data_IF_771732502451
#
_entry.id   IF_771732502451
#
_cell.length_a   1.000
_cell.length_b   1.000
_cell.length_c   1.000
_cell.angle_alpha   90.00
_cell.angle_beta   90.00
_cell.angle_gamma   90.00
#
_symmetry.space_group_name_H-M   'P 1'
#
loop_
_entity.id
_entity.type
_entity.pdbx_description
1 polymer ?
#
# COMPACT_ATOMS: atom_id res chain seq x y z
N UNK A 1 10.19 10.95 -16.31
CA UNK A 1 11.70 9.96 -15.72
C UNK A 1 10.96 8.48 -15.74
N UNK A 2 11.89 7.60 -16.92
CA UNK A 2 11.71 6.30 -17.09
C UNK A 2 13.04 5.05 -16.39
N UNK A 3 12.68 4.09 -16.82
CA UNK A 3 14.00 3.12 -16.15
C UNK A 3 15.37 3.70 -16.20
N UNK A 4 15.87 3.79 -17.56
CA UNK A 4 16.72 4.59 -18.26
C UNK A 4 17.04 6.09 -17.73
N UNK A 5 16.80 6.38 -17.25
CA UNK A 5 16.41 7.78 -16.81
C UNK A 5 17.14 7.36 -15.10
N UNK A 6 16.80 6.68 -14.73
CA UNK A 6 17.20 6.22 -13.16
C UNK A 6 18.60 5.40 -13.01
N UNK A 7 19.05 4.91 -14.46
CA UNK A 7 19.89 4.25 -14.54
C UNK A 7 21.43 4.81 -13.80
N UNK A 8 21.68 6.40 -14.51
CA UNK A 8 22.84 6.94 -13.97
C UNK A 8 22.83 7.14 -12.15
N UNK A 9 21.62 7.14 -11.93
CA UNK A 9 21.18 7.30 -10.04
C UNK A 9 21.65 6.35 -9.72
N UNK A 10 21.73 5.09 -9.93
CA UNK A 10 22.18 3.33 -9.93
C UNK A 10 23.42 2.97 -9.94
N UNK A 11 24.05 4.00 -10.32
CA UNK A 11 25.75 3.58 -11.05
C UNK A 11 25.59 2.20 -11.80
N UNK A 12 24.76 2.56 -12.53
CA UNK A 12 24.43 1.77 -13.97
C UNK A 12 24.91 1.85 -15.60
N UNK A 13 25.09 1.19 -16.18
CA UNK A 13 25.57 1.51 -17.69
C UNK A 13 24.10 1.44 -18.73
N UNK A 14 24.11 2.21 -19.04
CA UNK A 14 22.70 2.31 -20.61
C UNK A 14 23.68 1.63 -21.37
N UNK A 15 23.08 0.65 -21.74
CA UNK A 15 23.36 -0.29 -23.36
C UNK A 15 22.87 0.25 -24.21
N UNK A 16 23.52 0.01 -25.35
CA UNK A 16 22.67 0.30 -26.71
C UNK A 16 21.16 -0.13 -27.12
N UNK A 17 20.00 0.49 -27.13
CA UNK A 17 18.51 0.08 -26.70
C UNK A 17 17.75 0.87 -25.64
N UNK A 18 18.69 1.53 -24.73
CA UNK A 18 18.02 2.03 -23.12
C UNK A 18 17.79 1.11 -22.07
N UNK A 19 18.29 -0.42 -22.08
CA UNK A 19 18.59 -0.89 -21.15
C UNK A 19 19.40 -0.86 -20.08
N UNK A 20 19.50 -0.67 -18.56
CA UNK A 20 20.19 -0.26 -17.63
C UNK A 20 20.69 -1.32 -17.35
N UNK A 21 22.14 -1.81 -17.07
CA UNK A 21 22.69 -2.71 -17.05
C UNK A 21 23.75 -2.44 -15.32
N UNK A 22 23.47 -3.09 -13.99
CA UNK A 22 23.77 -2.55 -13.17
C UNK A 22 24.92 -3.44 -12.63
N UNK A 23 25.88 -3.07 -11.79
CA UNK A 23 26.88 -3.94 -11.46
C UNK A 23 26.39 -4.79 -10.12
N UNK A 24 26.31 -6.18 -9.74
CA UNK A 24 26.45 -6.43 -8.86
C UNK A 24 27.33 -7.23 -8.44
N UNK A 25 27.49 -7.61 -6.92
CA UNK A 25 28.75 -8.63 -6.60
C UNK A 25 28.43 -9.98 -6.94
N UNK A 26 27.39 -10.11 -7.86
CA UNK A 26 27.81 -11.84 -8.32
C UNK A 26 27.89 -11.33 -10.47
N UNK A 27 28.28 -10.21 -10.18
CA UNK A 27 28.04 -10.08 -12.55
C UNK A 27 27.40 -8.64 -12.40
N UNK A 28 26.94 -8.89 -13.70
CA UNK A 28 26.27 -7.82 -14.11
C UNK A 28 24.67 -8.02 -14.33
N UNK A 29 23.10 -6.90 -14.09
CA UNK A 29 21.77 -7.48 -14.08
C UNK A 29 21.43 -6.11 -14.73
N UNK A 30 20.40 -6.77 -15.75
CA UNK A 30 19.53 -5.53 -16.17
C UNK A 30 18.44 -5.07 -15.13
N UNK A 31 18.53 -3.59 -15.18
CA UNK A 31 17.70 -3.55 -14.05
C UNK A 31 16.06 -3.57 -15.03
N UNK A 32 14.78 -4.04 -14.19
CA UNK A 32 14.01 -4.56 -14.45
C UNK A 32 12.38 -3.50 -13.81
N UNK A 33 11.32 -3.91 -13.95
CA UNK A 33 10.42 -3.23 -14.00
C UNK A 33 10.11 -3.86 -12.30
N UNK A 34 9.33 -3.29 -11.37
CA UNK A 34 9.34 -3.80 -10.38
C UNK A 34 8.14 -4.32 -10.26
N UNK A 35 8.29 -5.37 -9.53
CA UNK A 35 6.80 -6.35 -9.47
C UNK A 35 6.13 -6.35 -7.67
N UNK A 36 4.99 -5.36 -7.69
CA UNK A 36 4.66 -4.93 -6.17
C UNK A 36 3.91 -6.36 -6.18
N UNK A 37 4.05 -6.91 -4.92
CA UNK A 37 3.58 -8.10 -4.58
C UNK A 37 2.48 -7.72 -3.10
N UNK A 38 1.58 -8.77 -2.84
CA UNK A 38 0.96 -8.56 -1.49
C UNK A 38 2.02 -9.12 -0.57
N UNK A 39 2.44 -8.12 0.94
CA UNK A 39 3.33 -8.18 1.56
C UNK A 39 3.07 -9.69 2.40
N UNK A 40 2.62 -10.29 2.56
CA UNK A 40 2.49 -11.55 3.03
C UNK A 40 2.57 -12.60 1.95
N UNK A 41 2.71 -12.54 0.74
CA UNK A 41 3.15 -13.23 -0.41
C UNK A 41 4.73 -13.12 -0.73
N UNK A 42 4.99 -12.05 -0.14
CA UNK A 42 7.00 -12.23 -0.13
C UNK A 42 7.39 -13.00 0.12
N UNK A 43 8.58 -13.55 -0.56
CA UNK A 43 9.70 -14.45 -0.33
C UNK A 43 10.35 -13.81 1.67
N UNK A 44 10.84 -14.56 2.03
CA UNK A 44 11.51 -14.23 3.24
C UNK A 44 12.99 -13.29 2.86
N UNK A 45 13.54 -13.52 1.71
CA UNK A 45 14.44 -12.96 1.16
C UNK A 45 14.13 -11.39 0.75
N UNK A 46 12.79 -11.38 -0.03
CA UNK A 46 12.23 -10.15 -0.55
C UNK A 46 12.02 -9.12 0.60
N UNK A 47 11.36 -9.84 1.94
CA UNK A 47 10.40 -9.03 3.22
C UNK A 47 12.09 -8.46 3.83
N UNK A 48 12.91 -9.35 4.04
CA UNK A 48 14.03 -8.84 4.41
C UNK A 48 15.03 -7.35 3.77
N UNK A 49 15.09 -7.66 2.18
CA UNK A 49 15.39 -6.55 1.78
C UNK A 49 14.33 -5.40 2.00
N UNK A 50 12.93 -5.54 1.68
CA UNK A 50 12.35 -4.60 1.83
C UNK A 50 12.61 -3.57 3.57
N UNK A 51 12.63 -4.46 4.03
CA UNK A 51 12.58 -3.85 5.44
C UNK A 51 14.21 -3.16 6.03
N UNK A 52 15.05 -4.04 5.19
CA UNK A 52 16.52 -3.53 5.35
C UNK A 52 16.79 -2.05 4.16
N UNK A 53 15.89 -2.14 3.02
CA UNK A 53 15.65 -0.66 2.37
C UNK A 53 15.14 0.51 2.92
N UNK A 54 13.99 0.36 3.52
CA UNK A 54 13.23 1.02 4.36
C UNK A 54 13.58 1.75 5.76
N UNK A 55 14.78 0.91 6.67
CA UNK A 55 15.39 1.00 7.32
C UNK A 55 16.52 2.07 6.92
N UNK A 56 17.42 1.81 6.05
CA UNK A 56 18.41 2.40 5.44
C UNK A 56 17.83 3.62 5.46
N UNK A 57 16.69 3.87 4.25
CA UNK A 57 16.34 5.60 3.62
C UNK A 57 15.92 6.38 5.03
N UNK A 58 15.50 5.36 5.91
CA UNK A 58 14.83 6.06 7.41
C UNK A 58 16.14 6.69 8.00
N UNK A 59 17.27 5.66 8.42
CA UNK A 59 18.86 6.28 8.75
C UNK A 59 19.22 7.50 8.36
N UNK A 60 19.54 7.43 7.11
CA UNK A 60 19.80 8.53 6.00
C UNK A 60 18.88 10.02 6.01
N UNK A 61 17.86 9.90 6.59
CA UNK A 61 16.74 10.82 6.56
C UNK A 61 15.91 11.54 5.23
N UNK A 62 16.29 10.23 3.99
CA UNK A 62 15.21 9.96 2.81
C UNK A 62 13.49 9.95 3.33
N UNK A 63 13.64 8.77 4.44
CA UNK A 63 11.87 8.75 4.05
C UNK A 63 11.85 9.92 4.92
N UNK A 64 11.89 10.65 6.03
CA UNK A 64 11.68 11.61 6.99
C UNK A 64 11.22 12.87 5.50
N UNK A 65 11.97 13.19 4.99
CA UNK A 65 11.73 14.10 3.68
C UNK A 65 10.31 13.81 3.20
N UNK A 66 10.49 12.18 2.56
CA UNK A 66 9.31 12.04 2.11
C UNK A 66 8.24 11.99 2.60
N UNK A 67 7.98 11.42 4.17
CA UNK A 67 7.31 11.00 4.99
C UNK A 67 6.51 12.82 5.40
N UNK A 68 7.62 14.23 5.57
CA UNK A 68 7.01 15.45 5.81
C UNK A 68 6.43 15.89 4.34
N UNK A 69 6.52 15.47 3.12
CA UNK A 69 5.85 16.28 1.98
C UNK A 69 4.32 15.60 1.94
N UNK A 70 3.71 14.58 2.65
CA UNK A 70 2.42 14.25 3.20
C UNK A 70 1.95 14.92 4.22
N UNK A 71 2.53 14.62 4.91
CA UNK A 71 2.25 15.37 6.27
C UNK A 71 1.70 17.32 6.87
N UNK A 72 2.10 17.75 5.70
CA UNK A 72 1.88 19.17 5.20
C UNK A 72 1.11 19.11 4.25
N UNK A 73 -0.24 19.92 4.52
CA UNK A 73 -1.48 20.47 3.03
C UNK A 73 -0.63 21.39 2.04
N UNK A 74 -0.08 22.08 3.15
CA UNK A 74 0.54 23.56 2.00
C UNK A 74 1.72 22.72 1.05
N UNK A 75 2.56 21.83 1.19
CA UNK A 75 3.36 20.94 -0.09
C UNK A 75 2.99 20.10 -0.49
N UNK A 76 1.57 19.55 -0.37
CA UNK A 76 0.79 18.35 -0.74
C UNK A 76 -0.88 18.90 -1.27
N UNK A 77 -1.70 19.77 -1.16
CA UNK A 77 -2.72 20.10 -1.19
C UNK A 77 -3.83 19.15 -2.20
N UNK A 78 -3.21 18.37 -3.10
CA UNK A 78 -3.49 17.59 -4.08
C UNK A 78 -3.50 16.08 -3.37
N UNK A 79 -3.13 16.02 -2.54
CA UNK A 79 -2.41 14.68 -1.86
C UNK A 79 -4.13 13.91 -0.87
N UNK A 80 -5.49 14.57 -0.68
CA UNK A 80 -6.63 14.65 -0.49
C UNK A 80 -7.78 15.06 -0.58
N UNK A 81 -8.83 14.57 -0.87
CA UNK A 81 -10.38 15.75 -0.84
C UNK A 81 -10.40 15.56 -2.22
N UNK A 82 -10.14 15.08 -3.00
CA UNK A 82 -10.63 15.99 -4.68
C UNK A 82 -9.99 14.84 -5.67
N UNK A 83 -10.15 15.22 -6.72
CA UNK A 83 -9.70 14.26 -7.95
C UNK A 83 -8.43 14.01 -8.02
N UNK A 84 -7.73 15.09 -7.32
CA UNK A 84 -5.96 14.84 -7.33
C UNK A 84 -5.27 13.89 -6.70
N UNK A 85 -6.28 13.44 -5.90
CA UNK A 85 -5.71 12.40 -4.83
C UNK A 85 -5.21 10.72 -5.33
N UNK A 86 -5.46 10.52 -6.64
CA UNK A 86 -5.03 9.19 -7.01
C UNK A 86 -3.68 9.34 -7.57
N UNK A 87 -4.20 10.56 -8.95
CA UNK A 87 -2.82 10.93 -9.70
C UNK A 87 -1.46 11.41 -8.86
N UNK A 88 -1.90 12.24 -7.79
CA UNK A 88 -0.57 12.49 -6.40
C UNK A 88 0.05 11.38 -5.83
N UNK A 89 -1.21 10.55 -5.17
CA UNK A 89 -0.83 9.28 -4.45
C UNK A 89 0.16 8.19 -5.34
N UNK A 90 -0.33 8.02 -6.63
CA UNK A 90 1.03 7.11 -7.62
C UNK A 90 2.09 7.62 -7.77
N UNK A 91 2.13 9.08 -8.14
CA UNK A 91 3.42 9.80 -8.35
C UNK A 91 4.45 9.72 -7.07
N UNK A 92 3.38 9.76 -5.85
CA UNK A 92 4.35 9.63 -4.04
C UNK A 92 4.82 8.76 -3.97
N UNK A 93 4.46 7.33 -4.32
CA UNK A 93 4.79 6.08 -4.24
C UNK A 93 5.96 5.62 -5.11
N UNK A 94 5.81 6.10 -6.37
CA UNK A 94 7.19 5.66 -7.35
C UNK A 94 8.17 6.42 -5.98
N UNK A 95 8.37 7.86 -5.99
CA UNK A 95 9.24 8.47 -5.07
C UNK A 95 9.65 7.30 -4.18
N UNK A 96 9.07 6.90 -3.21
CA UNK A 96 9.35 5.93 -2.29
C UNK A 96 10.12 4.81 -2.92
N UNK A 97 9.62 3.99 -3.98
CA UNK A 97 10.08 3.22 -4.52
C UNK A 97 11.56 3.07 -5.58
N UNK A 98 11.76 4.17 -6.05
CA UNK A 98 13.02 4.92 -6.71
C UNK A 98 14.26 4.69 -5.38
N UNK A 99 13.44 5.47 -4.20
CA UNK A 99 14.41 6.18 -2.93
C UNK A 99 14.77 4.23 -2.12
N UNK A 100 13.95 3.39 -2.43
CA UNK A 100 14.27 1.79 -1.99
C UNK A 100 15.16 1.28 -2.74
N UNK A 101 14.74 1.40 -4.28
CA UNK A 101 15.75 0.90 -5.38
C UNK A 101 17.41 1.49 -5.50
N UNK A 102 17.43 2.80 -5.52
CA UNK A 102 18.50 2.52 -5.21
C UNK A 102 19.38 2.62 -3.68
N UNK A 103 19.04 1.62 -2.38
CA UNK A 103 19.60 0.92 -2.04
C UNK A 103 19.56 -0.34 -2.21
N UNK A 104 18.65 -1.19 -2.89
CA UNK A 104 18.78 -2.35 -3.46
C UNK A 104 17.65 -2.41 -4.42
N UNK A 105 18.46 -2.41 -5.84
CA UNK A 105 17.75 -2.46 -7.32
C UNK A 105 16.60 -3.13 -7.26
N UNK A 106 16.34 -4.35 -6.78
CA UNK A 106 15.63 -6.09 -6.71
C UNK A 106 14.83 -5.56 -5.83
N UNK A 107 14.22 -4.26 -4.57
CA UNK A 107 13.01 -4.15 -3.83
C UNK A 107 12.17 -3.37 -5.00
N UNK A 108 10.80 -4.02 -4.82
CA UNK A 108 9.86 -3.24 -5.21
C UNK A 108 8.96 -3.32 -3.95
N UNK A 109 8.03 -2.04 -3.79
CA UNK A 109 7.05 -2.02 -2.74
C UNK A 109 5.80 -2.64 -2.77
N UNK A 110 5.95 -3.33 -1.72
CA UNK A 110 4.37 -4.41 -1.65
C UNK A 110 3.42 -3.66 -1.05
N UNK A 111 1.99 -4.42 -1.26
CA UNK A 111 1.23 -3.65 -0.96
C UNK A 111 0.62 -4.56 0.18
N UNK A 112 -0.44 -3.66 0.80
CA UNK A 112 -1.07 -4.35 1.83
C UNK A 112 -2.72 -4.61 1.60
N UNK A 113 -3.13 -5.87 1.40
CA UNK A 113 -4.69 -5.84 0.57
C UNK A 113 -5.20 -6.37 2.71
N UNK A 114 -6.58 -5.43 3.50
CA UNK A 114 -7.14 -5.37 4.47
C UNK A 114 -7.95 -6.09 4.18
N UNK A 115 -8.52 -6.92 2.85
CA UNK A 115 -9.45 -7.91 2.96
C UNK A 115 -8.77 -9.23 3.60
N UNK A 116 -8.08 -9.46 3.53
CA UNK A 116 -7.35 -10.72 3.60
C UNK A 116 -7.36 -10.76 5.85
N UNK A 117 -7.64 -9.88 6.13
CA UNK A 117 -7.59 -9.47 7.63
C UNK A 117 -8.80 -9.61 7.62
N UNK A 118 -9.51 -8.89 7.04
CA UNK A 118 -11.13 -8.47 7.27
C UNK A 118 -12.29 -9.67 7.46
N UNK A 119 -11.25 -11.17 6.53
CA UNK A 119 -12.02 -12.52 6.69
C UNK A 119 -11.73 -12.84 8.10
N UNK A 120 -11.19 -12.10 9.03
CA UNK A 120 -11.06 -12.94 10.49
C UNK A 120 -12.03 -12.57 11.43
N UNK A 121 -12.39 -12.99 12.18
CA UNK A 121 -13.38 -12.96 13.26
C UNK A 121 -13.04 -11.79 14.03
N UNK A 122 -11.74 -12.12 14.32
CA UNK A 122 -10.86 -10.80 14.89
C UNK A 122 -9.67 -10.34 14.06
N UNK A 123 -9.80 -9.54 13.27
CA UNK A 123 -8.92 -9.14 12.20
C UNK A 123 -7.16 -8.06 13.24
N UNK A 124 -7.79 -8.04 14.55
CA UNK A 124 -6.61 -7.28 15.69
C UNK A 124 -5.52 -8.84 16.31
N UNK A 125 -6.04 -9.91 15.66
CA UNK A 125 -5.07 -10.69 15.73
C UNK A 125 -4.49 -11.43 14.47
N UNK A 126 -4.59 -10.38 13.60
CA UNK A 126 -3.79 -11.02 12.31
C UNK A 126 -2.24 -11.20 12.39
N UNK A 127 -1.73 -12.09 11.78
CA UNK A 127 -0.23 -12.02 12.29
C UNK A 127 0.83 -10.79 11.25
N UNK A 128 -0.34 -10.33 10.47
CA UNK A 128 0.49 -8.70 9.96
C UNK A 128 0.82 -8.19 11.12
N UNK A 129 0.04 -8.10 12.75
CA UNK A 129 0.28 -6.96 13.44
C UNK A 129 1.38 -8.07 14.72
N UNK A 130 1.99 -9.05 14.00
CA UNK A 130 3.19 -9.31 14.58
C UNK A 130 4.51 -8.69 14.59
N UNK A 131 5.81 -9.19 15.72
CA UNK A 131 7.02 -8.58 15.63
C UNK A 131 7.75 -8.95 14.25
N UNK A 132 7.71 -9.89 13.96
CA UNK A 132 8.40 -10.68 12.21
C UNK A 132 7.80 -9.45 11.05
N UNK A 133 6.36 -9.13 11.05
CA UNK A 133 5.83 -8.42 9.58
C UNK A 133 5.66 -7.18 10.10
N UNK A 134 4.94 -6.56 10.56
CA UNK A 134 4.55 -5.18 10.11
C UNK A 134 4.45 -4.28 11.99
N UNK A 135 5.06 -5.30 13.18
CA UNK A 135 5.00 -4.84 14.48
C UNK A 135 3.82 -5.20 15.03
N UNK A 136 4.33 -5.56 16.35
CA UNK A 136 3.31 -5.28 17.50
C UNK A 136 3.16 -4.26 18.50
N UNK A 137 1.68 -3.70 18.79
CA UNK A 137 1.78 -2.37 18.98
C UNK A 137 2.20 -3.31 20.85
N UNK A 138 2.38 -2.64 21.77
CA UNK A 138 2.21 -2.18 23.17
C UNK A 138 0.66 -1.57 23.70
N UNK A 139 0.88 -1.99 25.03
CA UNK A 139 -0.74 -1.35 25.56
C UNK A 139 -0.65 -0.44 25.57
N UNK A 140 0.26 0.66 25.62
CA UNK A 140 -0.07 2.16 25.70
C UNK A 140 0.04 2.52 23.91
N UNK A 141 0.12 1.25 23.23
CA UNK A 141 -0.03 1.45 21.69
C UNK A 141 0.94 1.69 20.53
N UNK A 142 2.49 2.08 21.24
CA UNK A 142 3.36 1.92 20.69
C UNK A 142 4.13 1.21 19.96
N UNK A 143 4.96 1.10 18.37
CA UNK A 143 4.76 -0.51 18.05
C UNK A 143 6.37 -0.02 18.15
N UNK A 144 7.04 -0.80 19.48
CA UNK A 144 8.23 -1.11 19.53
C UNK A 144 9.32 -2.52 19.16
N UNK A 145 8.13 -3.34 19.10
CA UNK A 145 8.46 -4.45 18.66
C UNK A 145 8.49 -5.09 17.40
N UNK A 146 8.96 -4.76 16.21
CA UNK A 146 8.88 -4.54 15.04
C UNK A 146 10.23 -4.97 14.10
N UNK A 147 10.10 -4.53 12.74
CA UNK A 147 11.55 -4.30 11.70
C UNK A 147 11.68 -3.11 11.67
N UNK A 148 10.97 -1.99 12.43
CA UNK A 148 11.28 -0.52 12.38
C UNK A 148 11.49 -0.07 13.56
N UNK A 149 11.59 -1.00 14.54
CA UNK A 149 12.08 -0.22 15.88
C UNK A 149 12.71 1.01 16.13
N UNK A 150 13.51 1.16 15.90
CA UNK A 150 14.48 2.08 15.60
C UNK A 150 13.88 3.31 15.06
N UNK A 151 12.36 3.48 14.47
CA UNK A 151 12.08 4.52 13.75
C UNK A 151 12.25 5.75 14.41
N UNK A 152 12.58 6.79 15.02
CA UNK A 152 11.97 8.47 15.20
C UNK A 152 10.55 8.84 14.60
N UNK A 153 9.62 9.44 15.30
CA UNK A 153 8.19 9.56 14.19
C UNK A 153 9.25 11.23 13.74
N UNK A 154 8.20 11.91 13.04
CA UNK A 154 8.95 13.45 12.62
C UNK A 154 8.27 14.25 13.76
N UNK A 155 7.74 13.75 14.52
CA UNK A 155 7.28 14.87 15.87
C UNK A 155 8.44 14.02 17.33
N UNK A 156 9.51 13.63 16.71
CA UNK A 156 9.73 13.46 17.80
C UNK A 156 9.95 11.93 19.04
N UNK A 157 8.72 11.32 18.57
CA UNK A 157 8.86 9.95 19.43
C UNK A 157 9.46 8.95 18.62
N UNK A 158 9.27 8.45 20.46
CA UNK A 158 10.48 7.01 20.02
C UNK A 158 10.18 6.17 19.03
N UNK A 159 8.70 5.71 19.10
CA UNK A 159 8.21 5.21 17.84
C UNK A 159 7.05 5.57 17.68
N UNK A 160 5.91 5.24 16.20
CA UNK A 160 5.35 5.61 15.67
C UNK A 160 4.18 4.14 16.84
N UNK A 161 2.95 4.66 16.65
CA UNK A 161 1.27 4.33 17.74
C UNK A 161 0.92 3.60 16.76
N UNK A 162 0.23 2.59 17.20
CA UNK A 162 -1.43 2.22 16.61
C UNK A 162 -2.52 1.89 17.45
N UNK A 163 -3.59 1.46 17.65
CA UNK A 163 -4.66 1.38 18.22
C UNK A 163 -5.43 0.44 17.29
N UNK A 164 -5.09 -0.49 17.21
CA UNK A 164 -5.23 -1.51 16.20
C UNK A 164 -6.59 -1.92 16.36
N UNK A 165 -7.95 -1.56 15.40
CA UNK A 165 -9.79 -2.09 15.99
C UNK A 165 -10.18 -1.52 16.67
N UNK A 166 -9.31 -0.36 17.26
CA UNK A 166 -10.54 0.47 18.19
C UNK A 166 -11.86 1.83 17.00
N UNK A 167 -11.17 2.22 15.86
CA UNK A 167 -12.30 2.58 15.22
C UNK A 167 -11.93 1.98 13.77
N UNK A 168 -13.31 2.55 13.09
CA UNK A 168 -13.37 1.93 10.73
C UNK A 168 -13.27 0.45 11.32
N UNK A 169 -12.83 0.27 10.14
CA UNK A 169 -13.14 -1.12 9.34
C UNK A 169 -12.14 -0.90 8.47
N UNK A 170 -11.55 -2.96 8.25
CA UNK A 170 -10.93 -2.65 7.39
C UNK A 170 -11.75 -2.87 5.47
N UNK A 171 -10.91 -2.68 4.67
CA UNK A 171 -11.80 -3.06 3.37
C UNK A 171 -11.85 -4.15 3.17
N UNK A 172 -13.16 -4.34 2.77
CA UNK A 172 -13.79 -5.10 2.37
C UNK A 172 -13.87 -6.09 0.86
N UNK A 173 -14.04 -6.99 0.12
CA UNK A 173 -14.40 -7.87 -0.96
C UNK A 173 -15.35 -6.78 -1.47
N UNK A 174 -16.53 -6.95 -1.29
CA UNK A 174 -17.25 -5.99 -2.00
C UNK A 174 -17.24 -4.37 -1.74
N UNK A 175 -16.10 -3.84 -1.07
CA UNK A 175 -15.93 -2.85 -1.24
C UNK A 175 -14.96 -2.43 -2.74
N UNK A 176 -14.28 -3.31 -2.86
CA UNK A 176 -13.58 -3.54 -3.88
C UNK A 176 -14.27 -3.90 -5.44
N UNK A 177 -14.72 -5.14 -5.29
CA UNK A 177 -15.96 -5.19 -6.09
C UNK A 177 -16.76 -4.45 -6.57
N UNK A 178 -17.32 -3.45 -5.84
CA UNK A 178 -18.18 -2.25 -5.86
C UNK A 178 -17.67 -1.27 -6.65
N UNK A 179 -16.28 -0.64 -6.50
CA UNK A 179 -15.36 -0.37 -7.20
C UNK A 179 -15.09 -0.58 -8.83
N UNK A 180 -14.40 -2.03 -9.17
CA UNK A 180 -14.26 -2.63 -10.29
C UNK A 180 -14.76 -3.36 -10.76
N UNK A 181 -16.10 -3.41 -10.34
CA UNK A 181 -17.30 -4.19 -11.44
C UNK A 181 -18.59 -3.71 -11.32
N UNK A 182 -19.01 -2.63 -10.65
CA UNK A 182 -20.19 -1.92 -10.76
C UNK A 182 -19.96 -0.28 -10.89
N UNK A 183 -19.05 0.41 -11.00
CA UNK A 183 -18.22 1.55 -11.20
C UNK A 183 -17.66 1.70 -12.35
N UNK A 184 -18.31 1.97 -13.22
CA UNK A 184 -17.69 2.60 -14.86
C UNK A 184 -17.34 3.72 -15.28
N UNK A 185 -17.56 4.70 -14.35
CA UNK A 185 -17.81 6.49 -14.54
C UNK A 185 -16.16 6.87 -13.72
N UNK A 186 -15.36 7.21 -15.06
CA UNK A 186 -14.44 7.91 -14.17
C UNK A 186 -14.23 8.81 -13.03
N UNK A 187 -15.10 9.45 -13.27
CA UNK A 187 -16.45 10.51 -12.34
C UNK A 187 -16.01 10.11 -10.93
N UNK A 188 -16.75 8.88 -10.70
CA UNK A 188 -16.59 8.56 -9.13
C UNK A 188 -15.56 8.44 -8.93
N UNK A 189 -14.30 7.30 -9.37
CA UNK A 189 -13.00 7.16 -8.98
C UNK A 189 -12.25 8.38 -8.97
N UNK A 190 -12.53 9.56 -9.43
CA UNK A 190 -12.09 10.33 -9.26
C UNK A 190 -12.27 12.13 -8.05
N UNK A 191 -13.48 11.17 -7.67
CA UNK A 191 -14.08 11.46 -6.71
C UNK A 191 -14.04 12.89 -5.84
N UNK A 192 -14.87 13.68 -5.76
CA UNK A 192 -14.68 15.05 -4.87
C UNK A 192 -14.71 14.71 -3.30
N UNK A 193 -14.41 14.08 -2.48
CA UNK A 193 -14.15 13.71 -1.27
C UNK A 193 -14.33 14.33 -0.35
N UNK A 194 -13.81 15.78 -0.57
CA UNK A 194 -13.67 17.02 0.52
C UNK A 194 -15.18 17.98 0.04
N UNK A 195 -15.51 17.82 -1.11
CA UNK A 195 -16.72 18.85 -1.88
C UNK A 195 -17.58 19.75 -1.36
N UNK A 196 -17.86 20.67 -1.43
CA UNK A 196 -18.81 21.64 -0.90
C UNK A 196 -20.22 21.23 -1.03
N UNK A 197 -21.06 21.61 -0.27
CA UNK A 197 -22.89 21.33 -0.36
C UNK A 197 -23.19 21.97 -2.11
N UNK A 198 -22.40 22.58 -2.58
CA UNK A 198 -22.73 23.00 -4.12
C UNK A 198 -22.23 22.14 -5.07
N UNK A 199 -21.39 21.09 -4.84
CA UNK A 199 -21.01 20.45 -5.91
C UNK A 199 -21.87 18.99 -6.43
N UNK A 200 -21.92 19.46 -7.85
CA UNK A 200 -22.60 18.84 -8.33
C UNK A 200 -22.59 17.18 -8.51
N UNK A 201 -21.21 17.07 -8.19
CA UNK A 201 -21.01 15.59 -8.18
C UNK A 201 -20.23 15.17 -7.13
N UNK A 202 -20.58 15.66 -5.96
CA UNK A 202 -19.49 14.81 -4.30
C UNK A 202 -19.31 13.64 -4.51
N UNK A 203 -18.04 13.37 -3.57
CA UNK A 203 -17.81 11.78 -3.49
C UNK A 203 -18.92 11.14 -2.65
N UNK A 204 -18.83 9.75 -3.51
CA UNK A 204 -19.97 9.21 -2.65
C UNK A 204 -18.99 7.71 -1.81
N UNK A 205 -19.77 6.92 -1.13
CA UNK A 205 -19.44 6.65 0.09
C UNK A 205 -18.54 4.93 -0.08
N UNK A 206 -18.02 4.63 -1.99
CA UNK A 206 -17.53 3.92 -2.17
C UNK A 206 -16.58 4.93 -2.96
N UNK A 207 -16.14 5.93 -2.93
CA UNK A 207 -15.18 6.78 -3.50
C UNK A 207 -13.84 5.77 -2.80
N UNK A 208 -12.60 5.71 -3.54
CA UNK A 208 -11.86 4.70 -3.28
C UNK A 208 -10.77 5.67 -2.35
N UNK A 209 -10.61 6.94 -1.85
CA UNK A 209 -10.59 7.34 -0.64
C UNK A 209 -10.76 7.32 0.79
N UNK A 210 -11.81 7.29 0.43
CA UNK A 210 -12.86 6.89 1.76
C UNK A 210 -12.78 5.38 1.99
N UNK A 211 -12.73 4.13 1.18
CA UNK A 211 -12.10 2.37 1.63
C UNK A 211 -11.24 2.80 1.79
N UNK A 212 -10.10 3.16 1.16
CA UNK A 212 -8.76 3.49 1.94
C UNK A 212 -8.67 4.02 3.43
N UNK A 213 -9.41 5.48 3.64
CA UNK A 213 -9.60 5.67 4.99
C UNK A 213 -9.79 5.14 5.84
N UNK A 214 -11.06 4.46 5.89
CA UNK A 214 -11.58 3.20 7.10
C UNK A 214 -10.42 2.05 7.25
N UNK A 215 -9.75 1.67 6.24
CA UNK A 215 -8.64 0.90 6.68
C UNK A 215 -7.58 1.95 7.68
N UNK A 216 -7.33 2.74 6.97
CA UNK A 216 -6.41 3.83 7.93
C UNK A 216 -6.72 4.22 9.36
N UNK A 217 -8.26 4.77 9.45
CA UNK A 217 -8.57 4.71 10.83
C UNK A 217 -8.59 3.05 11.33
N UNK A 218 -9.01 1.89 10.95
CA UNK A 218 -8.67 0.41 11.74
C UNK A 218 -7.34 0.44 12.62
N UNK A 219 -6.59 0.99 11.68
CA UNK A 219 -4.75 0.85 12.29
C UNK A 219 -4.87 1.42 13.18
N UNK A 220 -5.52 2.56 13.06
CA UNK A 220 -5.47 3.88 14.27
C UNK A 220 -4.29 4.34 14.84
N UNK A 221 -4.04 5.41 15.80
CA UNK A 221 -2.74 5.80 15.81
C UNK A 221 -2.38 7.10 15.30
N UNK A 222 -1.18 6.83 14.12
CA UNK A 222 -0.86 7.28 14.20
C UNK A 222 -1.41 7.52 12.48
N UNK A 223 -2.12 6.60 12.39
CA UNK A 223 -2.50 6.10 10.71
C UNK A 223 -3.26 6.75 10.28
N UNK A 224 -4.46 7.02 11.46
CA UNK A 224 -5.65 7.89 11.51
C UNK A 224 -5.63 9.05 11.26
N UNK A 225 -4.30 9.97 11.30
CA UNK A 225 -4.35 11.57 10.90
C UNK A 225 -3.33 11.34 9.68
N UNK A 226 -4.02 12.23 8.75
CA UNK A 226 -3.27 12.31 7.61
C UNK A 226 -1.62 12.75 7.50
N UNK A 227 -1.78 14.15 9.03
CA UNK A 227 -0.29 14.52 9.26
C UNK A 227 0.92 13.91 9.61
N UNK A 228 0.21 12.76 10.65
CA UNK A 228 1.06 11.79 11.28
C UNK A 228 1.18 10.17 10.19
N UNK A 229 0.49 9.27 9.31
CA UNK A 229 -0.09 8.65 8.84
C UNK A 229 1.26 7.87 8.21
N UNK A 230 2.06 9.01 8.04
CA UNK A 230 3.49 8.45 7.10
C UNK A 230 4.59 8.10 8.22
N UNK A 231 4.21 8.86 9.10
CA UNK A 231 5.11 7.61 10.57
C UNK A 231 4.88 6.41 10.48
N UNK A 232 3.95 5.88 10.10
CA UNK A 232 3.74 4.46 10.32
C UNK A 232 4.12 3.49 8.59
N UNK A 233 5.12 2.70 8.53
CA UNK A 233 5.70 2.06 7.13
C UNK A 233 4.49 1.44 6.67
N UNK A 234 3.57 0.96 7.32
CA UNK A 234 2.13 0.32 6.88
C UNK A 234 1.37 1.21 5.33
N UNK A 235 1.68 2.62 5.90
CA UNK A 235 1.25 3.72 5.08
C UNK A 235 1.15 3.35 3.53
N UNK A 236 2.55 2.84 3.27
CA UNK A 236 3.05 3.15 1.84
C UNK A 236 2.27 1.79 1.08
N UNK A 237 2.26 0.94 1.87
CA UNK A 237 1.85 -0.63 1.27
C UNK A 237 0.28 -0.21 1.14
N UNK A 238 -0.46 0.14 2.42
CA UNK A 238 -2.30 0.48 2.14
C UNK A 238 -1.98 1.90 0.94
N UNK A 239 -1.50 2.64 0.77
CA UNK A 239 -1.65 3.58 -0.60
C UNK A 239 -1.07 2.74 -1.76
N UNK A 240 -0.44 1.45 -1.97
CA UNK A 240 0.05 1.00 -3.08
C UNK A 240 -1.07 -0.13 -3.06
N UNK A 241 -2.20 -0.65 -2.52
CA UNK A 241 -3.36 -1.20 -2.31
C UNK A 241 -4.34 -0.42 -3.06
N UNK A 242 -4.68 1.03 -2.86
CA UNK A 242 -5.72 2.11 -3.59
C UNK A 242 -5.15 2.05 -5.28
N UNK A 243 -3.79 2.14 -5.17
CA UNK A 243 -3.42 2.72 -6.17
C UNK A 243 -3.77 0.87 -7.53
N UNK A 244 -3.37 -0.52 -6.90
CA UNK A 244 -3.93 -1.23 -7.54
C UNK A 244 -5.37 -1.49 -7.77
N UNK A 245 -6.18 -0.87 -6.52
CA UNK A 245 -7.67 -1.15 -7.09
C UNK A 245 -7.83 -0.48 -8.40
N UNK A 246 -7.25 1.23 -8.13
CA UNK A 246 -7.18 1.96 -9.48
C UNK A 246 -6.78 1.39 -10.56
N UNK A 247 -5.80 0.75 -10.79
CA UNK A 247 -5.01 0.52 -12.19
C UNK A 247 -5.91 -1.13 -12.58
N UNK A 248 -6.61 -1.63 -11.38
CA UNK A 248 -7.58 -2.72 -12.28
C UNK A 248 -8.48 -2.42 -12.49
N UNK A 249 -9.07 -0.85 -12.06
CA UNK A 249 -10.43 -0.13 -12.80
C UNK A 249 -9.63 0.19 -14.06
N UNK A 250 -8.79 0.62 -14.48
CA UNK A 250 -8.15 1.13 -15.75
C UNK A 250 -7.97 -0.13 -16.64
N UNK A 251 -8.13 -1.00 -15.84
CA UNK A 251 -7.29 -2.08 -17.40
C UNK A 251 -8.84 -2.93 -17.69
N UNK A 252 -10.24 -2.59 -16.84
CA UNK A 252 -11.33 -2.82 -17.26
C UNK A 252 -11.96 -1.76 -17.62
N UNK A 253 -12.07 -0.39 -17.89
CA UNK A 253 -12.82 0.60 -18.27
C UNK A 253 -12.28 1.65 -18.99
N UNK A 254 -10.90 1.26 -19.10
CA UNK A 254 -9.77 2.23 -19.88
C UNK A 254 -9.06 1.30 -20.80
N UNK A 255 -9.59 0.31 -21.76
CA UNK A 255 -9.10 -0.55 -22.76
C UNK A 255 -8.41 0.19 -23.46
N UNK A 256 -8.76 1.67 -24.48
CA UNK A 256 -8.10 2.33 -24.98
C UNK A 256 -6.97 2.73 -23.73
N UNK A 257 -5.68 2.58 -24.77
CA UNK A 257 -4.30 2.90 -23.77
C UNK A 257 -4.50 4.94 -24.08
N UNK A 258 -5.37 5.62 -24.89
CA UNK A 258 -5.44 6.95 -24.82
C UNK A 258 -6.46 7.61 -24.04
N UNK A 259 -7.17 6.96 -23.75
CA UNK A 259 -8.27 7.06 -22.58
C UNK A 259 -7.78 7.66 -21.11
N UNK A 260 -6.69 6.15 -20.65
CA UNK A 260 -6.04 6.30 -19.41
C UNK A 260 -5.64 7.60 -19.21
N UNK A 261 -5.22 8.20 -19.80
CA UNK A 261 -4.29 9.47 -19.84
C UNK A 261 -4.79 11.14 -20.17
N UNK A 262 -6.57 10.41 -20.44
CA UNK A 262 -7.35 11.52 -21.05
C UNK A 262 -9.00 11.78 -20.20
N UNK A 263 -9.56 10.50 -19.35
CA UNK A 263 -10.49 10.87 -18.82
C UNK A 263 -10.03 11.22 -17.69
N UNK A 264 -10.51 12.64 -17.13
CA UNK A 264 -10.12 13.57 -15.68
C UNK A 264 -11.62 14.71 -15.51
N UNK A 265 -11.95 14.27 -14.39
CA UNK A 265 -12.81 15.12 -13.89
C UNK A 265 -12.74 16.90 -14.88
N UNK A 266 -13.93 17.35 -15.34
CA UNK A 266 -13.80 19.11 -15.46
C UNK A 266 -12.81 19.91 -14.19
N UNK A 267 -12.28 21.23 -14.51
CA UNK A 267 -12.65 22.26 -13.57
C UNK A 267 -14.08 22.54 -12.72
N UNK A 268 -13.47 22.33 -11.13
CA UNK A 268 -15.10 23.07 -10.62
C UNK A 268 -14.66 23.47 -9.40
N UNK A 269 -14.48 24.55 -9.17
CA UNK A 269 -14.08 25.32 -7.21
C UNK A 269 -14.98 24.49 -6.37
N UNK A 270 -16.36 24.54 -6.61
CA UNK A 270 -17.06 24.03 -5.97
C UNK A 270 -16.83 22.42 -5.50
N UNK A 271 -16.70 21.59 -6.51
CA UNK A 271 -15.94 20.51 -5.63
C UNK A 271 -14.86 20.12 -5.17
N UNK A 272 -13.55 21.07 -5.47
CA UNK A 272 -12.43 20.57 -5.40
C UNK A 272 -11.63 22.48 -5.44
N UNK A 273 -10.75 22.51 -4.57
CA UNK A 273 -9.55 23.59 -4.57
C UNK A 273 -8.77 23.40 -6.32
N UNK A 274 -8.27 24.40 -6.83
CA UNK A 274 -7.30 24.04 -7.68
C UNK A 274 -6.44 23.51 -7.85
N UNK A 275 -5.99 22.76 -6.47
CA UNK A 275 -4.92 21.84 -6.50
C UNK A 275 -4.85 20.62 -7.10
N UNK A 276 -6.50 20.86 -6.98
CA UNK A 276 -6.92 19.26 -7.80
C UNK A 276 -7.21 19.28 -9.55
N UNK A 277 -6.71 20.36 -10.23
CA UNK A 277 -7.50 20.71 -11.48
C UNK A 277 -6.47 20.14 -12.05
N UNK A 278 -6.60 19.42 -13.76
CA UNK A 278 -5.98 18.79 -14.49
C UNK A 278 -4.48 18.91 -15.03
N UNK A 279 -4.20 20.42 -15.13
CA UNK A 279 -3.30 20.98 -15.56
C UNK A 279 -2.65 21.87 -14.84
N UNK A 280 -2.87 21.97 -13.23
CA UNK A 280 -2.26 22.55 -11.75
C UNK A 280 -1.50 21.71 -11.89
N UNK A 281 -0.23 22.09 -11.25
CA UNK A 281 0.94 21.72 -11.18
C UNK A 281 0.77 21.11 -10.02
N UNK A 282 1.18 19.40 -10.05
CA UNK A 282 1.26 18.70 -8.85
C UNK A 282 2.33 18.84 -7.50
N UNK A 283 2.35 19.88 -6.45
CA UNK A 283 2.76 20.08 -5.92
C UNK A 283 3.18 19.00 -4.91
N UNK A 284 4.19 18.57 -4.24
CA UNK A 284 5.66 19.66 -4.83
C UNK A 284 6.90 18.84 -5.87
N UNK A 285 5.95 18.17 -6.32
CA UNK A 285 6.61 17.37 -7.59
C UNK A 285 6.37 18.23 -9.08
N UNK A 286 7.24 19.70 -9.18
CA UNK A 286 7.13 21.15 -9.49
C UNK A 286 7.44 20.82 -11.15
N UNK A 287 8.04 19.43 -11.82
CA UNK A 287 7.46 19.25 -12.97
C UNK A 287 6.68 18.49 -13.55
N UNK A 288 5.61 18.24 -13.13
CA UNK A 288 4.45 17.40 -12.99
C UNK A 288 2.92 17.93 -12.94
N UNK A 289 1.94 18.10 -13.82
CA UNK A 289 1.25 18.60 -13.67
C UNK A 289 0.00 17.31 -12.74
N UNK A 290 -1.12 17.62 -12.76
CA UNK A 290 -1.38 16.60 -11.67
C UNK A 290 -2.02 15.55 -12.77
N UNK A 291 -2.48 15.65 -13.93
CA UNK A 291 -2.73 14.89 -15.22
C UNK A 291 -1.87 13.63 -15.08
N UNK A 292 -0.21 14.40 -15.17
CA UNK A 292 0.48 13.57 -15.61
C UNK A 292 0.78 12.24 -14.43
N UNK A 293 0.33 12.09 -13.35
CA UNK A 293 -0.30 11.14 -12.58
C UNK A 293 -0.75 9.69 -13.42
N UNK A 294 -1.57 10.22 -14.25
CA UNK A 294 -2.59 9.16 -14.75
C UNK A 294 -1.83 8.64 -15.92
N UNK A 295 -0.28 9.15 -16.37
CA UNK A 295 0.59 8.28 -17.52
C UNK A 295 0.54 6.69 -17.53
N UNK A 296 0.23 6.02 -18.61
CA UNK A 296 0.58 4.62 -18.84
C UNK A 296 1.53 4.21 -18.10
N UNK A 297 2.75 5.20 -18.37
CA UNK A 297 4.21 4.69 -18.17
C UNK A 297 4.45 4.19 -16.92
N UNK A 298 3.92 4.93 -16.12
CA UNK A 298 3.83 4.29 -14.58
C UNK A 298 3.94 2.40 -14.29
N UNK A 299 2.46 1.97 -15.26
CA UNK A 299 2.64 0.48 -15.02
C UNK A 299 2.81 0.05 -16.18
N UNK A 300 3.92 0.96 -17.54
CA UNK A 300 4.20 -0.14 -18.54
C UNK A 300 5.71 -0.20 -18.33
N UNK A 301 6.09 0.82 -17.96
CA UNK A 301 7.73 1.12 -17.58
C UNK A 301 8.46 0.71 -16.28
N UNK A 302 7.77 1.05 -15.30
CA UNK A 302 8.15 1.41 -13.72
C UNK A 302 7.89 -0.12 -12.85
N UNK A 303 6.41 -0.09 -12.79
CA UNK A 303 5.81 -1.08 -11.64
C UNK A 303 4.91 -2.25 -12.52
N UNK A 304 4.47 -3.34 -11.87
CA UNK A 304 3.37 -3.64 -11.97
C UNK A 304 2.82 -4.40 -10.84
N UNK A 305 1.67 -4.69 -11.04
CA UNK A 305 1.51 -5.69 -9.62
C UNK A 305 1.24 -6.77 -10.16
N UNK A 306 1.41 -7.49 -8.91
CA UNK A 306 1.12 -9.21 -8.92
C UNK A 306 -0.40 -9.42 -8.48
N UNK A 307 -0.97 -10.16 -8.86
CA UNK A 307 -2.07 -10.59 -8.91
C UNK A 307 -2.27 -10.69 -6.96
N UNK A 308 -3.87 -10.33 -6.21
CA UNK A 308 -4.17 -10.57 -5.22
C UNK A 308 -4.16 -11.89 -4.81
N UNK A 309 -3.92 -12.29 -3.78
CA UNK A 309 -3.79 -13.62 -3.52
C UNK A 309 -5.07 -14.72 -3.47
N UNK A 310 -5.18 -15.62 -4.10
CA UNK A 310 -6.48 -16.37 -4.44
C UNK A 310 -6.32 -18.19 -4.16
N UNK A 311 -7.24 -18.56 -3.49
CA UNK A 311 -7.12 -19.61 -2.64
C UNK A 311 -6.61 -20.45 -4.33
N UNK A 312 -5.81 -21.70 -3.97
CA UNK A 312 -4.92 -22.50 -4.95
C UNK A 312 -5.49 -23.92 -4.84
N UNK A 313 -6.16 -24.29 -4.02
CA UNK A 313 -6.34 -25.42 -3.63
C UNK A 313 -5.87 -25.86 -2.79
N UNK A 314 -4.77 -25.29 -2.42
CA UNK A 314 -3.92 -25.74 -1.20
C UNK A 314 -4.67 -24.73 -0.15
N UNK A 315 -4.51 -25.16 1.28
CA UNK A 315 -5.37 -24.45 2.56
C UNK A 315 -4.36 -23.28 2.83
N UNK A 316 -3.07 -22.81 1.63
CA UNK A 316 -1.96 -21.94 1.96
C UNK A 316 -2.41 -20.32 1.40
N UNK A 317 -2.89 -20.35 0.58
CA UNK A 317 -2.99 -19.56 -0.67
C UNK A 317 -1.38 -18.84 -1.25
N UNK A 318 -0.58 -20.10 -1.34
CA UNK A 318 0.89 -19.91 -1.68
C UNK A 318 1.64 -18.84 -0.67
N UNK A 319 1.45 -19.24 0.66
CA UNK A 319 1.98 -18.28 1.88
C UNK A 319 2.24 -19.13 2.67
N UNK A 320 2.67 -19.26 3.90
CA UNK A 320 3.02 -19.34 5.09
C UNK A 320 2.28 -18.45 5.56
N UNK A 321 1.75 -16.91 5.54
CA UNK A 321 1.32 -16.21 6.50
C UNK A 321 -0.10 -16.19 6.05
N UNK A 322 -0.88 -16.79 5.36
CA UNK A 322 -1.78 -16.96 4.44
C UNK A 322 -2.68 -18.52 4.82
N UNK A 323 -4.33 -18.65 4.76
CA UNK A 323 -4.68 -19.88 4.59
C UNK A 323 -6.30 -19.39 3.51
N UNK A 324 -6.47 -20.56 3.28
CA UNK A 324 -7.87 -20.44 2.82
C UNK A 324 -8.94 -20.98 3.42
N UNK A 325 -9.57 -19.95 3.72
CA UNK A 325 -11.25 -19.69 4.44
C UNK A 325 -12.16 -20.81 4.20
N UNK A 326 -13.24 -21.50 4.62
CA UNK A 326 -13.65 -22.31 3.43
C UNK A 326 -14.84 -21.68 3.33
N UNK A 327 -15.44 -21.47 4.12
CA UNK A 327 -16.76 -20.60 3.35
C UNK A 327 -17.44 -19.84 2.25
N UNK A 328 -16.53 -18.51 2.38
CA UNK A 328 -15.91 -17.73 1.49
C UNK A 328 -15.38 -17.90 -0.09
N UNK A 329 -14.66 -19.39 0.23
CA UNK A 329 -13.30 -19.77 -0.70
C UNK A 329 -12.19 -18.07 -0.69
N UNK A 330 -12.26 -17.23 0.18
CA UNK A 330 -10.96 -16.05 0.20
C UNK A 330 -9.94 -16.31 0.48
N UNK A 331 -8.72 -15.94 0.38
CA UNK A 331 -7.97 -15.92 1.31
C UNK A 331 -7.86 -15.09 2.42
N UNK A 332 -7.48 -15.61 3.86
CA UNK A 332 -7.60 -15.02 4.85
C UNK A 332 -6.00 -14.48 5.61
N UNK A 333 -5.70 -13.82 6.26
CA UNK A 333 -4.38 -13.78 6.84
C UNK A 333 -4.27 -14.61 8.14
N UNK A 334 -3.48 -15.15 8.55
CA UNK A 334 -3.43 -16.23 10.04
C UNK A 334 -3.41 -15.45 10.85
N UNK A 335 -3.79 -16.52 11.65
CA UNK A 335 -4.15 -16.16 13.63
C UNK A 335 -2.48 -15.90 14.39
N UNK A 336 -2.45 -14.86 14.96
CA UNK A 336 -1.36 -14.77 15.74
C UNK A 336 -1.68 -15.85 16.93
N UNK A 337 -0.84 -16.05 17.86
CA UNK A 337 -1.16 -16.82 19.19
C UNK A 337 -1.85 -16.28 19.55
N UNK A 338 -2.69 -17.16 20.77
CA UNK A 338 -3.46 -16.31 21.42
C UNK A 338 -5.14 -15.73 20.94
N UNK A 339 -5.22 -15.76 19.60
CA UNK A 339 -6.08 -14.97 19.32
C UNK A 339 -7.11 -15.98 18.58
N UNK A 340 -8.37 -15.64 18.49
CA UNK A 340 -9.51 -16.57 17.83
C UNK A 340 -9.67 -17.24 16.82
N UNK A 341 -9.73 -18.82 16.55
CA UNK A 341 -9.40 -19.85 16.02
C UNK A 341 -10.96 -20.45 15.61
N UNK A 342 -11.81 -19.74 16.05
CA UNK A 342 -13.26 -19.93 15.63
C UNK A 342 -13.80 -20.25 14.15
N UNK A 343 -14.59 -21.35 13.67
CA UNK A 343 -14.93 -21.49 12.49
C UNK A 343 -14.11 -21.22 10.97
N UNK A 344 -12.62 -21.22 11.63
CA UNK A 344 -11.49 -21.52 10.30
C UNK A 344 -11.32 -23.01 9.28
N UNK A 345 -10.84 -22.92 8.49
CA UNK A 345 -9.96 -23.86 7.55
C UNK A 345 -8.84 -24.82 8.90
N UNK A 346 -8.51 -25.75 9.07
CA UNK A 346 -7.15 -26.41 9.73
C UNK A 346 -5.85 -25.37 9.11
N UNK A 347 -5.22 -24.95 10.01
CA UNK A 347 -3.60 -24.46 9.47
C UNK A 347 -4.16 -22.57 9.42
N UNK A 348 -4.74 -22.42 9.89
CA UNK A 348 -5.57 -20.61 10.30
C UNK A 348 -4.94 -20.51 11.26
N UNK A 349 -4.11 -21.25 12.34
CA UNK A 349 -3.04 -20.73 13.54
C UNK A 349 -1.52 -20.37 12.68
N UNK A 350 -1.05 -19.16 12.78
CA UNK A 350 0.58 -19.41 12.31
C UNK A 350 1.59 -19.72 13.91
N UNK A 351 2.48 -20.47 13.04
CA UNK A 351 3.59 -21.44 13.65
C UNK A 351 2.24 -22.26 15.19
N UNK A 352 1.63 -22.75 15.10
CA UNK A 352 0.07 -22.95 16.28
C UNK A 352 -0.74 -24.08 15.51
N UNK A 353 -1.39 -24.42 16.48
CA UNK A 353 -2.55 -24.85 16.59
C UNK A 353 -4.13 -24.58 17.24
N UNK A 354 -5.15 -24.81 16.96
CA UNK A 354 -6.57 -24.22 17.07
C UNK A 354 -6.78 -25.26 18.13
N UNK A 355 -6.77 -24.79 19.57
CA UNK A 355 -7.31 -25.46 21.05
C UNK A 355 -7.95 -24.64 21.77
N UNK A 356 -9.61 -25.26 21.92
CA UNK A 356 -10.36 -24.79 22.61
C UNK A 356 -10.47 -23.42 21.66
N UNK A 357 -10.81 -23.62 20.67
CA UNK A 357 -11.06 -21.69 20.08
C UNK A 357 -10.25 -21.11 19.41
N UNK A 358 -8.98 -21.14 20.26
CA UNK A 358 -7.71 -20.37 20.31
C UNK A 358 -6.52 -20.83 19.73
N UNK A 359 -5.91 -20.20 19.02
CA UNK A 359 -4.48 -20.73 18.52
C UNK A 359 -3.11 -20.70 19.45
N UNK A 360 -2.89 -21.91 19.94
CA UNK A 360 -2.10 -22.20 20.70
C UNK A 360 -0.50 -22.97 20.11
N UNK A 361 0.45 -22.15 21.30
CA UNK A 361 1.67 -22.79 20.60
C UNK A 361 1.63 -24.12 20.10
N UNK A 362 2.15 -25.09 19.01
CA UNK A 362 2.25 -26.43 19.74
C UNK A 362 3.41 -26.54 20.79
N UNK A 363 2.74 -27.55 21.52
CA UNK A 363 4.00 -27.92 22.62
C UNK A 363 5.34 -29.23 22.01
N UNK A 364 6.37 -28.72 21.93
CA UNK A 364 7.61 -29.17 21.32
C UNK A 364 7.09 -31.18 21.42
N UNK A 365 6.89 -32.07 20.44
CA UNK A 365 7.42 -33.24 20.77
C UNK A 365 8.15 -33.57 21.53
N UNK A 366 7.80 -33.77 22.56
CA UNK A 366 9.09 -34.45 24.00
C UNK A 366 9.70 -35.54 22.82
N UNK A 367 10.87 -35.43 22.16
CA UNK A 367 11.39 -36.55 21.18
C UNK A 367 12.38 -37.17 21.88
#
# INVERSE_FOLDING_TARGET
>A
MNLECLCPYMDGIILTGGECMLQTKDGYRTLKKAVRKEYRMLTDQERKRYHKAMNKIKKNGVYDKLAKLHANYSTSPAAHGGSGFLPWSREYLKRLEIALRLVDPEVALPYWDPTLDYELSDPTYSILWSRKLMGEQSYDGYVDKSPFKNWTTLDGRRTFKRNVGDKGYLMKETDITTITDWTNEYEHIFAHTAASLNCPNPGYWSAIEYVGSKSQLFVGGDMQDFLTATNDPLFWSLYAMVDFIWEQWRELYQPILSDREKQYPANDTTCSGPAHFRNSPMIPFNNFKVIDGLSTKYTQEFYKYEERPKCDGSNSCGSKYLFCERGTRHCASKVKIGGPCTNYSPGECYEGECKNNICVKKSASDD
#
